data_IF_068049881218
#
_entry.id   IF_068049881218
#
_cell.length_a   1.000
_cell.length_b   1.000
_cell.length_c   1.000
_cell.angle_alpha   90.00
_cell.angle_beta   90.00
_cell.angle_gamma   90.00
#
_symmetry.space_group_name_H-M   'P 1'
#
loop_
_entity.id
_entity.type
_entity.pdbx_description
1 polymer ?
#
# COMPACT_ATOMS: atom_id res chain seq x y z
N UNK A 1 11.38 2.71 2.22
CA UNK A 1 12.98 3.56 2.86
C UNK A 1 13.93 1.80 2.89
N UNK A 2 14.76 2.38 3.39
CA UNK A 2 15.99 1.28 3.66
C UNK A 2 16.21 0.79 5.40
N UNK A 3 16.51 -0.89 5.17
CA UNK A 3 16.05 -1.53 6.85
C UNK A 3 18.04 -1.41 6.79
N UNK A 4 18.01 -0.69 8.25
CA UNK A 4 19.45 -0.66 9.02
C UNK A 4 19.66 -1.73 10.10
N UNK A 5 18.75 -2.84 10.08
CA UNK A 5 18.93 -4.03 11.33
C UNK A 5 17.12 -4.18 11.29
N UNK A 6 16.22 -3.12 11.75
CA UNK A 6 15.11 -2.89 11.89
C UNK A 6 14.79 -4.71 11.33
N UNK A 7 13.96 -5.09 12.15
CA UNK A 7 13.43 -6.82 11.78
C UNK A 7 14.30 -7.61 11.50
N UNK A 8 15.73 -7.65 11.93
CA UNK A 8 16.78 -8.34 11.38
C UNK A 8 17.30 -8.42 9.89
N UNK A 9 16.49 -7.54 9.56
CA UNK A 9 16.87 -7.28 7.72
C UNK A 9 17.65 -6.06 7.60
N UNK A 10 18.64 -6.26 6.67
CA UNK A 10 19.46 -5.39 5.75
C UNK A 10 18.53 -5.00 4.54
N UNK A 11 18.76 -3.55 3.76
CA UNK A 11 18.47 -3.02 3.06
C UNK A 11 16.47 -2.76 2.41
N UNK A 12 16.45 -3.01 1.66
CA UNK A 12 14.94 -2.71 1.05
C UNK A 12 14.09 -3.33 0.57
N UNK A 13 14.73 -4.57 0.95
CA UNK A 13 13.61 -5.86 -0.25
C UNK A 13 12.57 -6.51 0.93
N UNK A 14 11.35 -5.86 1.35
CA UNK A 14 10.77 -6.16 2.38
C UNK A 14 9.66 -6.00 1.99
N UNK A 15 8.37 -6.13 2.94
CA UNK A 15 7.18 -6.03 3.11
C UNK A 15 7.00 -4.69 4.05
N UNK A 16 7.55 -4.78 4.88
CA UNK A 16 7.51 -3.67 6.22
C UNK A 16 7.54 -2.25 6.19
N UNK A 17 6.83 -1.63 6.80
CA UNK A 17 6.99 -0.10 6.60
C UNK A 17 8.32 0.29 6.45
N UNK A 18 8.69 0.05 6.73
CA UNK A 18 10.68 0.42 6.95
C UNK A 18 11.04 0.47 5.56
N UNK A 19 10.48 -0.16 4.82
CA UNK A 19 10.87 -0.60 3.07
C UNK A 19 9.76 0.32 2.12
N UNK A 20 8.48 0.29 2.68
CA UNK A 20 7.46 0.51 1.84
C UNK A 20 6.79 1.52 1.66
N UNK A 21 6.90 2.17 3.15
CA UNK A 21 6.52 3.86 3.59
C UNK A 21 7.82 4.99 3.12
N UNK A 22 7.10 5.75 2.28
CA UNK A 22 8.32 6.92 2.07
C UNK A 22 7.72 8.19 1.99
N UNK A 23 8.83 9.23 2.18
CA UNK A 23 7.82 10.40 1.95
C UNK A 23 7.80 10.58 0.94
N UNK A 24 6.53 11.55 0.45
CA UNK A 24 5.77 11.95 -1.02
C UNK A 24 5.56 13.25 -0.84
N UNK A 25 6.95 14.32 -1.55
CA UNK A 25 6.16 15.85 -1.46
C UNK A 25 6.53 16.60 -2.75
N UNK A 26 5.07 17.09 -2.57
CA UNK A 26 4.41 17.43 -4.35
C UNK A 26 4.41 19.06 -4.37
N UNK A 27 4.75 19.37 -5.29
CA UNK A 27 5.54 21.09 -5.08
C UNK A 27 4.53 21.58 -6.37
N UNK A 28 3.47 22.34 -6.49
CA UNK A 28 3.35 22.99 -7.59
C UNK A 28 2.99 24.35 -7.14
N UNK A 29 3.91 25.35 -8.21
CA UNK A 29 3.97 26.67 -7.85
C UNK A 29 2.83 27.06 -8.42
N UNK A 30 1.48 26.75 -8.34
CA UNK A 30 -0.11 27.55 -9.14
C UNK A 30 -0.93 27.11 -7.98
N UNK A 31 -0.51 26.05 -7.00
CA UNK A 31 -1.24 26.05 -5.63
C UNK A 31 -1.18 26.79 -4.50
N UNK A 32 -2.06 27.48 -4.03
CA UNK A 32 -2.15 28.50 -2.81
C UNK A 32 -2.02 27.17 -1.43
N UNK A 33 -2.77 26.18 -1.24
CA UNK A 33 -3.25 25.42 -1.00
C UNK A 33 -1.61 24.77 -0.17
N UNK A 34 -1.57 24.65 1.42
CA UNK A 34 -0.17 23.60 1.94
C UNK A 34 -0.82 23.25 2.65
N UNK A 35 -0.05 22.17 3.18
CA UNK A 35 -0.23 20.88 4.22
C UNK A 35 0.43 19.79 4.23
N UNK A 36 -0.04 18.72 5.11
CA UNK A 36 0.57 17.61 5.02
C UNK A 36 -1.03 16.90 5.23
N UNK A 37 -1.20 15.59 4.78
CA UNK A 37 -1.58 14.63 5.02
C UNK A 37 -1.71 12.67 5.29
N UNK A 38 -2.34 12.15 5.98
CA UNK A 38 -1.83 10.76 6.21
C UNK A 38 -2.97 10.08 5.59
N UNK A 39 -3.42 10.52 3.95
CA UNK A 39 -3.86 9.78 3.00
C UNK A 39 -3.24 8.94 2.68
N UNK A 40 -3.71 7.52 2.64
CA UNK A 40 -2.97 6.15 1.74
C UNK A 40 -2.90 6.22 0.48
N UNK A 41 -1.63 6.45 -0.38
CA UNK A 41 -1.18 6.98 -1.51
C UNK A 41 -0.40 5.97 -1.80
N UNK A 42 -0.41 5.49 -3.10
CA UNK A 42 0.51 4.66 -3.63
C UNK A 42 1.80 5.67 -4.94
N UNK A 43 2.76 4.90 -5.34
CA UNK A 43 3.54 5.11 -6.07
C UNK A 43 3.13 5.26 -7.58
N UNK A 44 2.09 4.90 -7.71
CA UNK A 44 1.23 4.27 -9.18
C UNK A 44 0.34 5.82 -9.14
N UNK A 45 -0.25 6.09 -8.37
CA UNK A 45 -0.68 7.42 -8.33
C UNK A 45 -0.05 8.63 -9.04
N UNK A 46 0.89 8.38 -8.91
CA UNK A 46 2.22 9.86 -9.50
C UNK A 46 1.97 9.83 -11.05
N UNK A 47 1.79 8.82 -11.98
CA UNK A 47 1.81 9.29 -13.08
C UNK A 47 0.30 9.90 -13.52
N UNK A 48 -0.84 9.40 -13.22
CA UNK A 48 -1.89 10.14 -13.44
C UNK A 48 -2.12 11.22 -12.74
N UNK A 49 -1.93 11.87 -11.42
CA UNK A 49 -1.45 12.94 -10.89
C UNK A 49 -0.72 13.96 -12.12
N UNK A 50 0.93 13.60 -12.52
CA UNK A 50 1.46 14.36 -13.42
C UNK A 50 0.58 14.83 -14.88
N UNK A 51 -0.55 13.70 -15.09
CA UNK A 51 -1.66 14.21 -16.33
C UNK A 51 -2.13 15.22 -15.92
N UNK A 52 -2.72 14.87 -14.70
CA UNK A 52 -3.99 15.97 -14.26
C UNK A 52 -3.80 17.62 -13.91
N UNK A 53 -2.33 17.46 -13.42
CA UNK A 53 -1.88 18.78 -12.99
C UNK A 53 -1.34 19.55 -14.08
N UNK A 54 -0.89 18.67 -14.95
CA UNK A 54 0.18 19.49 -16.34
C UNK A 54 -0.89 19.39 -17.63
N UNK A 55 -3.04 19.11 -17.05
CA UNK A 55 -3.71 19.15 -18.47
C UNK A 55 -3.04 18.43 -19.83
N UNK A 56 -2.37 17.36 -19.58
CA UNK A 56 -1.86 16.63 -20.16
C UNK A 56 -3.54 15.19 -21.27
N UNK A 57 -2.84 14.55 -22.36
CA UNK A 57 -3.68 13.98 -22.59
C UNK A 57 -3.67 12.42 -22.36
N UNK A 58 -4.61 12.00 -21.52
CA UNK A 58 -4.64 10.62 -20.80
C UNK A 58 -4.29 9.29 -21.86
N UNK A 59 -3.60 8.53 -21.20
CA UNK A 59 -3.25 7.66 -22.28
C UNK A 59 -4.59 6.82 -22.75
N UNK A 60 -4.48 5.77 -23.90
CA UNK A 60 -5.29 4.89 -24.43
C UNK A 60 -5.96 3.66 -22.99
N UNK A 61 -4.40 3.32 -22.62
CA UNK A 61 -4.82 2.24 -21.50
C UNK A 61 -5.07 2.83 -20.51
N UNK A 62 -5.91 2.55 -19.81
CA UNK A 62 -6.49 2.28 -18.42
C UNK A 62 -5.03 2.70 -17.23
N UNK A 63 -5.57 3.11 -16.33
CA UNK A 63 -3.95 3.29 -15.44
C UNK A 63 -4.89 2.94 -14.24
N UNK A 64 -3.89 2.23 -13.81
CA UNK A 64 -4.01 1.29 -12.30
C UNK A 64 -3.83 2.38 -10.88
N UNK A 65 -3.49 3.40 -11.41
CA UNK A 65 -3.20 4.69 -10.04
C UNK A 65 -4.30 5.61 -10.51
N UNK A 66 -4.44 6.78 -9.53
CA UNK A 66 -5.58 7.72 -9.45
C UNK A 66 -4.81 9.03 -9.34
N UNK A 67 -5.75 10.11 -9.58
CA UNK A 67 -4.88 11.34 -9.47
C UNK A 67 -4.84 11.84 -8.08
N UNK A 68 -3.77 11.99 -7.49
CA UNK A 68 -3.51 13.03 -6.19
C UNK A 68 -4.38 14.34 -6.18
N UNK A 69 -4.97 15.03 -7.32
CA UNK A 69 -5.06 16.64 -7.60
C UNK A 69 -6.53 16.60 -6.22
N UNK A 70 -7.42 15.84 -6.47
CA UNK A 70 -8.30 16.48 -5.23
C UNK A 70 -7.47 16.17 -3.61
N UNK A 71 -6.54 16.03 -3.19
CA UNK A 71 -6.06 15.66 -2.10
C UNK A 71 -4.94 16.82 -2.18
N UNK A 72 -4.52 17.04 -3.11
CA UNK A 72 -3.65 18.20 -3.16
C UNK A 72 -4.47 19.69 -2.82
N UNK A 73 -5.73 19.50 -4.17
CA UNK A 73 -6.75 20.80 -3.45
C UNK A 73 -7.59 21.16 -2.00
N UNK A 74 -8.04 19.74 -1.32
CA UNK A 74 -7.83 19.66 0.09
C UNK A 74 -7.39 18.42 0.79
N UNK A 75 -6.15 18.80 1.58
CA UNK A 75 -5.61 17.61 2.13
C UNK A 75 -6.24 16.93 3.40
N UNK A 76 -7.57 17.17 3.89
CA UNK A 76 -8.17 16.64 4.47
C UNK A 76 -9.11 15.33 4.07
N UNK A 77 -9.12 15.45 2.79
CA UNK A 77 -9.66 14.36 1.94
C UNK A 77 -8.96 12.97 2.45
N UNK A 78 -10.10 11.73 2.34
CA UNK A 78 -9.28 10.40 2.51
C UNK A 78 -8.64 10.08 1.19
N UNK A 79 -7.70 9.35 1.05
CA UNK A 79 -7.00 8.86 0.67
C UNK A 79 -8.00 7.49 -0.28
N UNK A 80 -6.95 6.24 -0.81
CA UNK A 80 -7.60 5.02 -0.33
C UNK A 80 -7.38 4.00 0.27
N UNK A 81 -8.56 3.11 1.06
CA UNK A 81 -8.97 2.65 1.69
C UNK A 81 -7.59 1.54 2.12
N UNK A 82 -6.92 1.16 1.06
CA UNK A 82 -6.09 -0.01 0.86
C UNK A 82 -5.19 0.20 -0.36
N UNK A 83 -4.13 -0.17 -0.14
CA UNK A 83 -3.04 -0.51 -1.21
C UNK A 83 -2.35 -1.53 -1.60
N UNK A 84 -1.98 -2.21 -2.72
CA UNK A 84 -1.40 -3.42 -2.24
C UNK A 84 0.11 -2.83 -2.93
N UNK A 85 0.96 -3.85 -2.30
CA UNK A 85 2.60 -4.40 -2.12
C UNK A 85 2.83 -5.31 -2.71
N UNK A 86 3.64 -5.82 -3.37
CA UNK A 86 4.09 -7.00 -3.99
C UNK A 86 5.84 -7.35 -4.21
N UNK A 87 6.19 -8.36 -3.02
CA UNK A 87 7.89 -8.28 -3.06
C UNK A 87 7.82 -9.98 -3.34
N UNK A 88 8.56 -10.65 -4.35
CA UNK A 88 8.72 -11.76 -4.65
C UNK A 88 7.58 -12.40 -4.31
N UNK A 89 7.54 -13.57 -3.48
CA UNK A 89 5.87 -14.21 -3.20
C UNK A 89 5.65 -13.65 -2.25
N UNK A 90 5.61 -12.68 -1.54
CA UNK A 90 4.96 -11.56 -0.13
C UNK A 90 4.20 -10.97 -1.00
N UNK A 91 2.53 -11.11 -0.78
CA UNK A 91 1.64 -9.94 -0.89
C UNK A 91 1.02 -9.54 0.43
N UNK A 92 1.40 -7.76 -0.41
CA UNK A 92 0.57 -7.20 1.13
C UNK A 92 -0.41 -6.45 0.90
N UNK A 93 -1.27 -6.33 1.82
CA UNK A 93 -2.61 -5.85 1.82
C UNK A 93 -2.53 -4.67 3.05
N UNK A 94 -2.26 -3.43 2.70
CA UNK A 94 -2.33 -2.48 3.68
C UNK A 94 -3.64 -1.33 3.57
N UNK A 95 -3.96 -1.06 4.68
CA UNK A 95 -5.04 -0.06 5.18
C UNK A 95 -4.44 1.09 5.52
N UNK A 96 -5.36 1.88 6.37
CA UNK A 96 -4.26 3.40 7.35
C UNK A 96 -4.55 2.50 9.04
N UNK A 97 -4.76 1.27 8.93
CA UNK A 97 -4.51 1.02 10.70
C UNK A 97 -4.08 -0.73 10.08
N UNK A 98 -4.19 -1.17 9.33
CA UNK A 98 -3.66 -2.60 8.98
C UNK A 98 -2.16 -2.92 7.84
N UNK A 99 -1.74 -3.67 8.05
CA UNK A 99 -0.69 -4.17 7.23
C UNK A 99 -0.78 -6.00 7.00
N UNK A 100 -1.28 -6.00 6.31
CA UNK A 100 -1.31 -7.88 6.22
C UNK A 100 -0.79 -8.43 4.85
N UNK A 101 -0.24 -9.39 5.38
CA UNK A 101 0.81 -9.70 4.23
C UNK A 101 0.78 -11.75 4.51
N UNK A 102 0.76 -12.22 3.11
CA UNK A 102 1.21 -13.49 2.79
C UNK A 102 1.65 -14.34 2.32
N UNK A 103 2.72 -14.66 2.30
CA UNK A 103 3.69 -15.41 1.43
C UNK A 103 2.96 -16.62 1.07
N UNK A 104 3.48 -16.98 -0.50
CA UNK A 104 2.98 -17.78 -0.70
C UNK A 104 3.55 -18.61 -2.02
N UNK A 105 3.24 -20.52 -2.03
CA UNK A 105 3.99 -20.63 -2.88
C UNK A 105 4.08 -20.47 -4.30
N UNK A 106 4.93 -20.05 -5.47
CA UNK A 106 4.75 -20.12 -6.89
C UNK A 106 4.19 -21.21 -7.22
N UNK A 107 5.03 -22.29 -6.95
CA UNK A 107 4.31 -23.72 -7.49
C UNK A 107 2.71 -23.82 -7.42
N UNK A 108 2.18 -23.54 -6.37
CA UNK A 108 0.54 -23.77 -6.03
C UNK A 108 0.11 -22.90 -5.36
N UNK A 109 0.16 -21.44 -5.25
CA UNK A 109 -0.06 -21.02 -4.59
C UNK A 109 -0.57 -20.96 -3.45
N UNK A 110 -0.24 -22.16 -2.13
CA UNK A 110 -0.55 -22.17 -1.17
C UNK A 110 0.30 -21.73 -0.17
N UNK A 111 -0.49 -20.62 0.80
CA UNK A 111 0.08 -19.88 1.68
C UNK A 111 1.65 -20.58 2.37
N UNK A 112 2.39 -20.20 2.61
CA UNK A 112 3.71 -20.87 3.33
C UNK A 112 3.38 -19.90 4.87
N UNK A 113 3.16 -18.70 4.83
CA UNK A 113 2.65 -17.98 6.72
C UNK A 113 2.31 -16.63 6.25
N UNK A 114 2.01 -16.32 7.34
CA UNK A 114 0.78 -14.65 6.95
C UNK A 114 1.83 -14.13 8.32
N UNK A 115 1.83 -12.47 7.62
CA UNK A 115 1.72 -11.47 9.08
C UNK A 115 0.90 -10.46 9.15
N UNK A 116 0.11 -10.19 10.51
CA UNK A 116 -0.21 -9.02 10.65
C UNK A 116 -0.05 -7.91 11.20
N UNK A 117 0.02 -7.16 11.15
CA UNK A 117 0.39 -5.26 11.75
C UNK A 117 -0.58 -4.39 12.23
N UNK A 118 -0.68 -4.42 13.35
CA UNK A 118 -1.51 -3.35 13.81
C UNK A 118 -1.43 -1.93 14.07
N UNK A 119 -1.03 -0.89 13.15
CA UNK A 119 -0.80 0.12 13.57
C UNK A 119 -1.07 1.38 14.56
N UNK A 120 -2.58 0.90 14.77
CA UNK A 120 -3.11 1.62 15.86
C UNK A 120 -2.22 1.66 17.13
N UNK A 121 -1.96 0.87 17.18
CA UNK A 121 -0.61 0.02 18.54
C UNK A 121 0.71 -0.42 18.34
N UNK A 122 1.24 -0.77 16.94
CA UNK A 122 2.34 -1.20 16.67
C UNK A 122 3.05 -0.57 15.67
N UNK A 123 3.05 0.63 15.06
CA UNK A 123 3.42 1.12 14.29
C UNK A 123 4.95 1.16 13.39
N UNK A 124 5.21 0.61 14.98
CA UNK A 124 6.74 0.06 14.06
C UNK A 124 7.30 -1.37 13.53
N UNK A 125 5.78 -2.32 13.45
CA UNK A 125 5.43 -3.60 13.19
C UNK A 125 6.46 -4.98 13.53
N UNK A 126 6.44 -4.27 14.84
CA UNK A 126 7.49 -5.52 16.13
C UNK A 126 6.68 -6.51 16.16
N UNK A 127 5.35 -6.25 16.28
CA UNK A 127 4.62 -7.84 16.71
C UNK A 127 3.75 -8.11 15.98
N UNK A 128 3.69 -9.35 15.05
CA UNK A 128 2.91 -10.65 14.18
C UNK A 128 1.57 -10.70 15.17
N UNK A 129 0.49 -10.22 14.92
CA UNK A 129 -0.77 -10.59 15.71
C UNK A 129 -1.56 -11.81 14.39
N UNK A 130 -0.99 -12.05 13.53
CA UNK A 130 -1.59 -13.39 12.72
C UNK A 130 -2.48 -14.50 13.44
N UNK A 131 -1.44 -14.92 14.54
CA UNK A 131 -2.08 -15.47 15.12
C UNK A 131 -2.97 -15.70 16.61
N UNK A 132 -3.18 -14.86 16.60
CA UNK A 132 -3.79 -14.13 17.44
C UNK A 132 -5.43 -14.26 17.43
N UNK A 133 -6.23 -14.69 18.10
CA UNK A 133 -7.86 -14.87 17.98
C UNK A 133 -8.70 -13.80 18.10
N UNK A 134 -8.28 -13.11 18.59
CA UNK A 134 -8.69 -11.28 18.57
C UNK A 134 -8.86 -10.87 16.98
N UNK A 135 -8.06 -11.02 16.41
CA UNK A 135 -8.08 -11.09 14.77
C UNK A 135 -8.40 -11.53 13.52
N UNK A 136 -8.99 -12.57 14.04
CA UNK A 136 -9.63 -13.86 13.19
C UNK A 136 -10.42 -13.07 12.04
N UNK A 137 -11.41 -12.18 12.59
CA UNK A 137 -12.14 -11.19 11.44
C UNK A 137 -11.26 -10.28 10.66
N UNK A 138 -10.73 -9.62 11.28
CA UNK A 138 -9.94 -8.96 10.75
C UNK A 138 -9.29 -9.41 9.36
N UNK A 139 -8.38 -10.47 9.92
CA UNK A 139 -7.91 -11.51 9.13
C UNK A 139 -8.72 -12.16 7.76
N UNK A 140 -9.71 -12.11 8.28
CA UNK A 140 -10.89 -12.98 7.07
C UNK A 140 -11.42 -11.88 5.85
N UNK A 141 -11.38 -10.63 6.98
CA UNK A 141 -11.78 -9.28 5.71
C UNK A 141 -10.92 -8.87 4.69
N UNK A 142 -9.81 -9.27 5.55
CA UNK A 142 -8.13 -8.23 4.77
C UNK A 142 -7.60 -9.62 3.55
N UNK A 143 -7.80 -10.04 4.06
CA UNK A 143 -7.86 -12.14 2.58
C UNK A 143 -8.55 -11.82 1.92
N UNK A 144 -10.28 -11.76 2.21
CA UNK A 144 -10.88 -11.36 1.32
C UNK A 144 -10.86 -10.46 0.23
N UNK A 145 -10.03 -8.69 0.53
CA UNK A 145 -9.96 -8.25 -0.52
C UNK A 145 -8.25 -8.54 -0.89
N UNK A 146 -7.60 -9.33 -0.38
CA UNK A 146 -6.70 -9.53 -1.14
C UNK A 146 -6.74 -10.04 -2.24
N UNK A 147 -7.35 -11.45 -1.98
CA UNK A 147 -7.82 -12.31 -2.99
C UNK A 147 -8.45 -12.20 -4.09
N UNK A 148 -9.62 -11.53 -3.82
CA UNK A 148 -10.56 -11.06 -4.46
C UNK A 148 -9.75 -9.96 -5.89
N UNK A 149 -8.48 -9.16 -5.24
CA UNK A 149 -8.03 -8.62 -6.16
C UNK A 149 -6.83 -8.68 -6.52
N UNK A 150 -6.32 -10.50 -6.26
CA UNK A 150 -5.56 -10.67 -7.02
C UNK A 150 -6.21 -11.61 -8.11
N UNK A 151 -7.00 -12.00 -8.02
CA UNK A 151 -7.62 -12.95 -9.35
C UNK A 151 -8.20 -12.08 -10.66
N UNK A 152 -8.49 -10.77 -10.07
CA UNK A 152 -8.40 -9.65 -11.38
C UNK A 152 -7.21 -9.57 -12.35
N UNK A 153 -5.89 -9.75 -11.49
CA UNK A 153 -4.58 -9.45 -12.25
C UNK A 153 -4.36 -11.01 -12.92
N UNK A 154 -4.71 -11.62 -12.41
CA UNK A 154 -3.95 -13.05 -12.88
C UNK A 154 -5.16 -13.65 -14.05
N UNK A 155 -6.35 -13.41 -14.32
CA UNK A 155 -6.97 -13.03 -15.68
C UNK A 155 -6.71 -12.31 -16.39
N UNK A 156 -6.42 -11.31 -15.75
CA UNK A 156 -6.17 -9.96 -16.90
C UNK A 156 -4.86 -10.09 -17.84
N UNK A 157 -4.43 -11.27 -18.31
CA UNK A 157 -3.22 -11.27 -19.02
C UNK A 157 -3.12 -12.12 -19.95
#
# INVERSE_FOLDING_TARGET
GYNLQEHTQWAKFTNYNTSTQVPLIIYNPLSKVRGSTDALVSLIDLYPTIIDLCDLKEPEKQLDGISLKPILKNPQLEGKSYVFIKKENGFTLKTKDFSYTEFIKPKDNSIITRMLFDHRTDKAENFNVAGHSDYENIISELNFILHSNFQENIEGK
#
